data_IF_065536204119
#
_entry.id   IF_065536204119
#
_cell.length_a   1.000
_cell.length_b   1.000
_cell.length_c   1.000
_cell.angle_alpha   90.00
_cell.angle_beta   90.00
_cell.angle_gamma   90.00
#
_symmetry.space_group_name_H-M   'P 1'
#
loop_
_entity.id
_entity.type
_entity.pdbx_description
1 polymer ?
#
# COMPACT_ATOMS: atom_id res chain seq x y z
N UNK A 1 -5.18 -13.51 -6.08
CA UNK A 1 -5.53 -12.37 -6.77
C UNK A 1 -6.19 -11.43 -7.60
N UNK A 2 -6.74 -12.11 -8.67
CA UNK A 2 -7.06 -11.38 -10.11
C UNK A 2 -8.46 -10.82 -9.13
N UNK A 3 -8.84 -11.15 -8.89
CA UNK A 3 -10.64 -10.94 -8.12
C UNK A 3 -10.39 -10.41 -7.15
N UNK A 4 -9.04 -9.26 -6.53
CA UNK A 4 -9.08 -8.44 -5.41
C UNK A 4 -8.22 -7.00 -6.16
N UNK A 5 -7.98 -6.98 -7.66
CA UNK A 5 -6.89 -6.60 -8.26
C UNK A 5 -7.91 -5.47 -8.85
N UNK A 6 -7.77 -4.16 -8.99
CA UNK A 6 -8.81 -3.30 -10.18
C UNK A 6 -8.63 -3.79 -11.54
N UNK A 7 -9.36 -3.58 -12.67
CA UNK A 7 -8.98 -4.34 -13.65
C UNK A 7 -8.03 -5.23 -14.02
N UNK A 8 -7.55 -6.02 -12.84
CA UNK A 8 -6.68 -7.23 -12.65
C UNK A 8 -5.11 -6.41 -12.86
N UNK A 9 -5.16 -5.20 -12.50
CA UNK A 9 -3.88 -4.47 -12.68
C UNK A 9 -3.34 -4.42 -10.88
N UNK A 10 -2.00 -4.24 -10.98
CA UNK A 10 -1.37 -4.38 -9.56
C UNK A 10 -0.73 -3.15 -9.69
N UNK A 11 -0.83 -2.28 -8.75
CA UNK A 11 -0.67 -0.72 -9.15
C UNK A 11 0.46 -0.28 -7.67
N UNK A 12 1.70 -0.11 -8.47
CA UNK A 12 3.28 -0.25 -7.16
C UNK A 12 3.11 1.47 -7.52
N UNK A 13 3.91 2.05 -6.21
CA UNK A 13 4.21 3.67 -6.51
C UNK A 13 3.93 4.27 -7.71
N UNK A 14 2.07 3.98 -7.98
CA UNK A 14 1.76 5.05 -8.92
C UNK A 14 1.95 4.06 -10.46
N UNK A 15 3.06 3.51 -10.41
CA UNK A 15 2.87 2.28 -11.90
C UNK A 15 2.24 0.86 -11.65
N UNK A 16 1.52 1.38 -13.14
CA UNK A 16 0.47 -0.02 -13.35
C UNK A 16 1.56 -1.00 -13.79
N UNK A 17 0.65 -2.37 -13.19
CA UNK A 17 1.25 -3.82 -13.77
C UNK A 17 0.35 -4.75 -14.25
N UNK A 18 0.41 -5.18 -14.93
CA UNK A 18 -0.76 -6.47 -15.41
C UNK A 18 -0.13 -7.76 -14.66
N UNK A 19 -0.49 -8.55 -14.28
CA UNK A 19 0.31 -9.81 -13.94
C UNK A 19 0.64 -10.92 -14.77
N UNK A 20 1.43 -10.39 -15.64
CA UNK A 20 2.23 -11.36 -16.28
C UNK A 20 3.50 -11.46 -16.08
N UNK A 21 3.94 -12.75 -16.11
CA UNK A 21 5.39 -13.28 -15.70
C UNK A 21 6.52 -12.10 -15.76
N UNK A 22 6.78 -11.40 -17.18
CA UNK A 22 7.59 -10.69 -17.11
C UNK A 22 7.46 -9.04 -15.94
N UNK A 23 6.06 -8.80 -16.15
CA UNK A 23 5.95 -7.56 -14.93
C UNK A 23 6.15 -8.52 -13.93
N UNK A 24 6.02 -9.72 -13.77
CA UNK A 24 6.05 -10.37 -11.90
C UNK A 24 7.81 -10.03 -11.53
N UNK A 25 8.36 -10.18 -12.75
CA UNK A 25 9.87 -10.58 -13.09
C UNK A 25 10.77 -8.69 -12.29
N UNK A 26 9.73 -7.88 -12.99
CA UNK A 26 9.96 -6.43 -12.78
C UNK A 26 9.84 -6.48 -11.08
N UNK A 27 8.68 -6.70 -10.99
CA UNK A 27 8.35 -6.29 -9.16
C UNK A 27 9.15 -7.41 -8.50
N UNK A 28 9.39 -8.16 -8.84
CA UNK A 28 10.36 -9.19 -7.58
C UNK A 28 11.57 -8.68 -7.23
N UNK A 29 12.33 -7.59 -8.51
CA UNK A 29 13.08 -7.15 -8.41
C UNK A 29 13.44 -6.02 -7.72
N UNK A 30 12.43 -5.33 -7.51
CA UNK A 30 12.06 -4.15 -6.21
C UNK A 30 12.19 -4.61 -5.06
N UNK A 31 12.27 -3.80 -3.92
CA UNK A 31 12.64 -4.00 -2.81
C UNK A 31 11.63 -3.64 -2.46
N UNK A 32 10.63 -4.84 -2.11
CA UNK A 32 8.91 -4.48 -1.94
C UNK A 32 8.56 -5.50 -0.89
N UNK A 33 8.03 -5.07 0.25
CA UNK A 33 7.33 -6.35 0.72
C UNK A 33 5.86 -6.70 0.52
N UNK A 34 5.60 -8.04 0.94
CA UNK A 34 4.18 -8.50 0.18
C UNK A 34 3.65 -8.95 1.04
N UNK A 35 2.39 -8.76 1.26
CA UNK A 35 1.43 -9.53 1.95
C UNK A 35 0.24 -9.72 1.59
N UNK A 36 -0.21 -10.96 1.81
CA UNK A 36 -1.78 -11.49 1.54
C UNK A 36 -2.24 -12.07 2.87
N UNK A 37 -3.55 -12.19 2.92
CA UNK A 37 -3.84 -13.32 3.94
C UNK A 37 -4.27 -14.60 3.52
N UNK A 38 -4.69 -14.66 2.64
CA UNK A 38 -4.29 -16.13 1.82
C UNK A 38 -3.92 -16.28 0.76
N UNK A 39 -3.20 -17.61 0.94
CA UNK A 39 -1.92 -17.75 -0.63
C UNK A 39 -2.56 -18.02 -1.17
N UNK A 40 -4.02 -19.06 -1.17
CA UNK A 40 -4.90 -19.58 -2.66
C UNK A 40 -6.17 -18.77 -2.80
N UNK A 41 -7.03 -18.61 -1.77
CA UNK A 41 -8.16 -16.98 -1.89
C UNK A 41 -7.76 -16.29 -1.76
N UNK A 42 -6.62 -14.91 -1.83
CA UNK A 42 -6.27 -13.89 -1.47
C UNK A 42 -7.60 -12.93 -0.84
N UNK A 43 -8.16 -12.60 -0.31
CA UNK A 43 -9.07 -11.85 -0.14
C UNK A 43 -8.76 -10.09 0.32
N UNK A 44 -7.52 -9.89 0.44
CA UNK A 44 -6.51 -8.61 0.82
C UNK A 44 -5.10 -9.05 0.63
N UNK A 45 -4.95 -8.28 -0.33
CA UNK A 45 -3.28 -7.97 -0.56
C UNK A 45 -2.84 -6.63 -0.42
N UNK A 46 -1.23 -6.66 -0.53
CA UNK A 46 -0.51 -5.22 -0.35
C UNK A 46 0.72 -5.21 -0.22
N UNK A 47 1.00 -4.41 -1.36
CA UNK A 47 2.95 -4.23 -1.21
C UNK A 47 2.99 -2.80 -0.47
N UNK A 48 4.53 -2.55 0.17
CA UNK A 48 5.19 -1.98 1.10
C UNK A 48 6.56 -1.53 0.22
N UNK A 49 6.67 -0.12 0.49
CA UNK A 49 7.93 -0.24 -0.10
C UNK A 49 8.80 -0.30 1.18
N UNK A 50 10.41 -0.33 1.15
CA UNK A 50 11.27 -0.12 2.18
C UNK A 50 11.04 1.12 2.42
N UNK A 51 11.37 1.66 3.85
CA UNK A 51 11.18 3.22 4.27
C UNK A 51 12.48 3.96 3.71
N UNK A 52 12.82 4.72 2.71
CA UNK A 52 13.69 5.41 2.51
C UNK A 52 13.70 7.12 2.68
N UNK A 53 14.78 7.38 2.88
CA UNK A 53 14.76 8.72 3.28
C UNK A 53 14.64 10.09 2.61
N UNK A 54 14.01 11.12 2.58
CA UNK A 54 13.66 12.55 2.37
C UNK A 54 13.96 13.41 2.69
N UNK A 55 14.44 14.41 1.29
CA UNK A 55 14.53 15.71 1.61
C UNK A 55 13.73 16.57 2.69
N UNK A 56 13.12 16.21 3.63
CA UNK A 56 11.82 17.53 3.83
C UNK A 56 12.61 17.82 5.45
N UNK A 57 13.43 17.10 6.07
CA UNK A 57 14.36 16.97 7.56
C UNK A 57 14.71 16.20 7.75
N UNK A 58 16.23 16.17 9.22
CA UNK A 58 16.43 15.05 9.60
C UNK A 58 16.10 14.19 9.86
N UNK A 59 16.36 12.61 9.51
CA UNK A 59 15.66 11.45 10.05
C UNK A 59 14.26 11.62 9.31
N UNK A 60 14.12 12.17 8.61
CA UNK A 60 12.51 11.66 8.27
C UNK A 60 12.44 10.86 6.72
N UNK A 61 11.60 9.63 6.79
CA UNK A 61 11.51 8.45 6.23
C UNK A 61 9.89 8.76 5.42
N UNK A 62 10.42 7.60 4.20
CA UNK A 62 8.89 7.83 3.59
C UNK A 62 8.67 6.21 2.72
N UNK A 63 7.68 5.69 3.35
CA UNK A 63 6.90 4.73 2.66
C UNK A 63 5.68 4.73 2.32
N UNK A 64 5.55 4.10 1.10
CA UNK A 64 4.76 3.98 0.51
C UNK A 64 3.35 1.84 0.45
N UNK A 65 2.34 2.51 0.71
CA UNK A 65 1.46 1.06 0.64
C UNK A 65 0.14 1.40 -0.25
N UNK A 66 0.42 0.36 -0.99
CA UNK A 66 -0.63 -0.25 -2.00
C UNK A 66 -1.38 -1.54 -1.65
N UNK A 67 -2.89 -1.28 -1.21
CA UNK A 67 -3.83 -1.84 -0.53
C UNK A 67 -4.86 -2.37 -1.59
N UNK A 68 -5.06 -4.07 -2.12
CA UNK A 68 -5.93 -4.30 -2.33
C UNK A 68 -6.94 -5.04 -1.37
N UNK A 69 -8.31 -4.39 -1.97
CA UNK A 69 -8.98 -5.54 -0.57
C UNK A 69 -10.38 -4.31 -0.30
N UNK A 70 -11.65 -4.85 0.01
CA UNK A 70 -12.42 -4.05 0.20
C UNK A 70 -12.92 -4.49 2.01
N UNK A 71 -12.16 -5.30 2.53
CA UNK A 71 -12.51 -5.48 4.13
C UNK A 71 -11.99 -4.92 4.75
N UNK A 72 -12.58 -3.52 5.38
CA UNK A 72 -11.79 -2.78 6.80
C UNK A 72 -11.15 -3.48 7.24
N UNK A 73 -11.20 -4.15 8.16
CA UNK A 73 -10.43 -5.24 9.03
C UNK A 73 -9.41 -6.27 8.83
N UNK A 74 -9.01 -6.58 7.59
CA UNK A 74 -8.08 -6.75 6.71
C UNK A 74 -7.35 -5.81 6.55
N UNK A 75 -7.71 -4.52 5.90
CA UNK A 75 -6.78 -3.59 5.44
C UNK A 75 -6.33 -3.02 6.65
N UNK A 76 -6.95 -2.88 7.59
CA UNK A 76 -6.36 -2.55 8.65
C UNK A 76 -4.82 -3.11 9.07
N UNK A 77 -5.21 -4.82 8.97
CA UNK A 77 -4.57 -5.72 9.85
C UNK A 77 -3.04 -5.81 9.06
N UNK A 78 -3.48 -5.75 7.55
CA UNK A 78 -2.39 -5.51 6.74
C UNK A 78 -1.22 -4.02 6.56
N UNK A 79 -2.14 -2.77 6.93
CA UNK A 79 -1.44 -1.22 7.46
C UNK A 79 -0.79 -1.75 8.22
N UNK A 80 -1.05 -2.41 9.69
CA UNK A 80 -0.22 -2.14 10.91
C UNK A 80 1.02 -2.90 10.62
N UNK A 81 0.53 -4.49 10.38
CA UNK A 81 1.64 -5.37 10.35
C UNK A 81 2.75 -4.67 9.09
N UNK A 82 2.50 -4.05 8.24
CA UNK A 82 3.52 -2.96 7.70
C UNK A 82 4.62 -1.88 8.00
N UNK A 83 3.74 -1.45 8.99
CA UNK A 83 4.28 -0.31 9.83
C UNK A 83 4.71 -1.07 10.79
N UNK A 84 4.44 -2.11 11.50
CA UNK A 84 5.58 -2.56 12.92
C UNK A 84 6.74 -3.20 11.76
N UNK A 85 6.76 -3.90 10.87
CA UNK A 85 7.63 -4.47 10.14
C UNK A 85 8.50 -3.28 9.78
N UNK A 86 8.60 -2.35 9.01
CA UNK A 86 9.54 -1.80 8.73
C UNK A 86 9.59 -0.24 9.51
N UNK A 87 9.08 -0.12 10.75
CA UNK A 87 9.08 1.25 11.46
C UNK A 87 9.43 0.97 12.64
N UNK A 88 9.68 -0.50 13.24
CA UNK A 88 9.83 -1.05 15.09
C UNK A 88 11.34 -0.80 15.38
N UNK A 89 12.27 -0.50 14.11
CA UNK A 89 13.76 -0.13 14.27
C UNK A 89 14.30 0.83 14.18
N UNK A 90 13.40 1.92 13.19
CA UNK A 90 13.82 2.80 12.56
C UNK A 90 13.80 3.97 13.68
N UNK A 91 14.51 4.83 13.89
CA UNK A 91 15.08 6.47 14.37
C UNK A 91 13.99 7.22 13.45
N UNK A 92 13.56 8.15 14.24
CA UNK A 92 13.42 9.43 13.07
C UNK A 92 11.88 9.41 13.01
N UNK A 93 11.65 10.31 11.55
CA UNK A 93 10.15 10.30 11.82
C UNK A 93 9.45 9.72 10.43
N UNK A 94 8.23 9.31 9.91
CA UNK A 94 7.81 8.37 8.73
C UNK A 94 6.21 9.37 8.14
N UNK A 95 6.88 9.46 7.18
CA UNK A 95 5.89 9.56 6.23
C UNK A 95 4.80 8.36 5.74
N UNK A 96 3.75 7.90 5.91
CA UNK A 96 3.13 6.84 5.08
C UNK A 96 2.23 7.49 4.17
N UNK A 97 2.37 6.81 2.67
CA UNK A 97 1.34 7.46 2.35
C UNK A 97 0.86 5.54 1.77
N UNK A 98 -0.67 5.99 1.76
CA UNK A 98 -1.40 4.65 1.46
C UNK A 98 -2.15 4.48 0.17
N UNK A 99 -2.49 3.88 -0.45
CA UNK A 99 -3.60 3.62 -1.54
C UNK A 99 -4.52 1.96 -1.19
N UNK A 100 -5.83 2.86 -1.48
CA UNK A 100 -7.35 1.81 -0.98
C UNK A 100 -8.20 2.01 -1.72
N UNK A 101 -8.99 0.70 -1.53
CA UNK A 101 -10.49 1.36 -2.46
C UNK A 101 -10.93 2.26 -1.58
N UNK A 102 -11.52 3.24 -2.38
CA UNK A 102 -11.78 4.63 -1.79
C UNK A 102 -13.25 4.78 -0.81
N UNK A 103 -13.73 3.69 -0.32
CA UNK A 103 -14.62 3.44 0.51
C UNK A 103 -14.15 3.09 2.00
N UNK A 104 -13.18 3.01 1.91
CA UNK A 104 -12.03 2.50 2.92
C UNK A 104 -11.26 3.91 3.75
N UNK A 105 -11.45 4.87 2.64
CA UNK A 105 -10.36 6.09 3.25
C UNK A 105 -10.58 6.70 4.61
N UNK A 106 -11.57 6.77 4.78
CA UNK A 106 -12.38 7.64 5.69
C UNK A 106 -12.55 6.87 7.05
N UNK A 107 -12.98 5.77 6.67
CA UNK A 107 -12.81 4.65 8.07
C UNK A 107 -11.55 4.58 8.34
N UNK A 108 -10.29 4.21 7.73
CA UNK A 108 -9.15 4.08 7.62
C UNK A 108 -8.29 5.57 8.09
N UNK A 109 -8.69 6.20 7.78
CA UNK A 109 -8.17 7.94 8.55
C UNK A 109 -8.60 8.14 9.88
N UNK A 110 -9.76 8.32 10.16
CA UNK A 110 -9.98 8.02 11.38
C UNK A 110 -9.50 6.97 12.73
N UNK A 111 -9.37 5.18 11.79
CA UNK A 111 -8.71 4.39 12.57
C UNK A 111 -7.02 5.00 13.25
N UNK A 112 -6.05 5.66 11.99
CA UNK A 112 -4.95 6.09 12.19
C UNK A 112 -5.18 7.60 13.14
N UNK A 113 -5.90 8.28 13.40
CA UNK A 113 -5.73 9.31 14.03
C UNK A 113 -6.10 9.19 15.43
N UNK A 114 -7.39 7.97 15.79
CA UNK A 114 -7.68 7.89 17.30
C UNK A 114 -6.95 6.92 17.60
N UNK A 115 -6.56 5.60 17.15
CA UNK A 115 -5.87 4.54 17.55
C UNK A 115 -4.51 4.74 17.41
N UNK A 116 -4.06 5.07 16.58
CA UNK A 116 -2.36 5.03 16.32
C UNK A 116 -1.76 6.79 16.60
N UNK A 117 -3.12 7.56 16.63
CA UNK A 117 -2.37 8.74 17.44
C UNK A 117 -1.22 9.37 16.52
N UNK A 118 -1.76 9.37 14.76
CA UNK A 118 -0.70 10.10 13.82
C UNK A 118 -1.90 10.94 13.16
N UNK A 119 -1.01 11.96 12.71
CA UNK A 119 -1.44 13.00 12.07
C UNK A 119 -1.81 12.72 10.26
N UNK A 120 -2.91 13.31 10.15
CA UNK A 120 -3.01 13.35 8.56
C UNK A 120 -2.32 14.84 7.35
N UNK A 121 -1.10 14.57 6.67
CA UNK A 121 -1.01 15.07 6.03
C UNK A 121 -1.10 15.90 4.58
N UNK A 122 -1.86 14.78 4.56
CA UNK A 122 -2.89 14.98 2.77
C UNK A 122 -4.02 14.32 3.60
N UNK A 123 -5.18 15.07 2.47
CA UNK A 123 -6.34 14.34 2.12
C UNK A 123 -6.66 13.42 1.48
N UNK A 124 -7.68 12.36 0.99
CA UNK A 124 -7.46 11.42 0.13
C UNK A 124 -7.18 11.74 -1.27
N UNK A 125 -6.30 10.73 -1.88
CA UNK A 125 -5.64 10.50 -2.92
C UNK A 125 -6.05 9.30 -3.92
N UNK A 126 -6.28 9.60 -5.15
CA UNK A 126 -6.54 8.06 -5.60
C UNK A 126 -5.67 7.90 -6.43
N UNK A 127 -5.57 6.63 -6.99
CA UNK A 127 -4.60 5.65 -8.07
C UNK A 127 -5.53 4.85 -8.77
N UNK A 128 -5.85 6.01 -10.20
CA UNK A 128 -6.88 5.91 -11.24
C UNK A 128 -5.79 4.81 -12.41
N UNK A 129 -6.25 3.42 -12.50
CA UNK A 129 -5.90 2.70 -13.84
C UNK A 129 -6.74 3.75 -14.84
N UNK A 130 -6.26 4.42 -15.72
CA UNK A 130 -6.83 5.11 -16.98
C UNK A 130 -7.20 4.78 -18.22
N UNK A 131 -5.91 3.68 -18.58
CA UNK A 131 -6.48 2.91 -19.99
C UNK A 131 -6.66 1.40 -19.54
N UNK A 132 -7.23 0.46 -20.12
CA UNK A 132 -7.19 -0.46 -20.26
C UNK A 132 -7.12 -0.72 -21.71
N UNK A 133 -6.06 -1.15 -22.29
CA UNK A 133 -5.60 -1.60 -23.41
C UNK A 133 -6.96 -2.18 -23.91
N UNK A 134 -7.33 -1.60 -25.36
CA UNK A 134 -9.03 -1.81 -26.02
C UNK A 134 -8.40 -3.09 -26.85
N UNK A 135 -8.51 -4.32 -26.41
CA UNK A 135 -8.59 -5.44 -26.99
C UNK A 135 -9.54 -5.82 -28.44
#
# INVERSE_FOLDING_TARGET
MRDILPNATIVQDWQPFKPLPSNMAILLKKDIDWMVDDARYPTVASLCTFPFRVPIGDEWYYLNIDVFGKDLNLVQQQFVSHLRRHTDTLKGHVMCQMFLDPPLWKPLADFCCDTLGVELVKEYTEQCVVESDLM
#
